data_IF_826876392866
#
_entry.id   IF_826876392866
#
_cell.length_a   1.000
_cell.length_b   1.000
_cell.length_c   1.000
_cell.angle_alpha   90.00
_cell.angle_beta   90.00
_cell.angle_gamma   90.00
#
_symmetry.space_group_name_H-M   'P 1'
#
loop_
_entity.id
_entity.type
_entity.pdbx_description
1 polymer ?
#
# COMPACT_ATOMS: atom_id res chain seq x y z
N UNK A 1 -12.69 -17.52 -63.09
CA UNK A 1 -12.02 -18.28 -62.19
C UNK A 1 -11.67 -17.33 -61.22
N UNK A 2 -10.23 -16.28 -61.50
CA UNK A 2 -9.85 -15.44 -60.88
C UNK A 2 -11.34 -14.73 -59.42
N UNK A 3 -11.93 -14.51 -60.00
CA UNK A 3 -12.61 -14.02 -59.18
C UNK A 3 -13.09 -14.79 -57.67
N UNK A 4 -13.91 -15.99 -58.25
CA UNK A 4 -13.78 -16.76 -56.99
C UNK A 4 -12.87 -17.03 -56.24
N UNK A 5 -11.59 -17.14 -56.51
CA UNK A 5 -10.65 -17.01 -55.21
C UNK A 5 -10.35 -16.01 -54.37
N UNK A 6 -10.87 -15.21 -55.36
CA UNK A 6 -10.61 -13.81 -54.50
C UNK A 6 -11.29 -13.58 -53.50
N UNK A 7 -12.66 -13.79 -53.44
CA UNK A 7 -13.78 -13.49 -52.28
C UNK A 7 -13.81 -14.89 -51.84
N UNK A 8 -13.12 -15.64 -51.77
CA UNK A 8 -12.61 -16.82 -51.20
C UNK A 8 -11.58 -16.68 -50.04
N UNK A 9 -10.82 -16.00 -50.55
CA UNK A 9 -9.31 -15.69 -49.60
C UNK A 9 -9.76 -14.70 -48.61
N UNK A 10 -10.91 -13.31 -49.29
CA UNK A 10 -11.53 -12.26 -48.32
C UNK A 10 -12.16 -12.94 -47.46
N UNK A 11 -12.86 -13.78 -47.49
CA UNK A 11 -14.06 -14.76 -46.69
C UNK A 11 -12.78 -15.15 -45.28
N UNK A 12 -12.12 -15.69 -45.85
CA UNK A 12 -11.35 -16.28 -44.57
C UNK A 12 -10.27 -15.58 -43.65
N UNK A 13 -9.91 -14.68 -44.45
CA UNK A 13 -9.49 -13.36 -43.55
C UNK A 13 -10.61 -12.51 -42.83
N UNK A 14 -11.25 -12.17 -42.85
CA UNK A 14 -12.59 -11.64 -42.20
C UNK A 14 -13.15 -12.59 -40.97
N UNK A 15 -13.35 -14.41 -41.19
CA UNK A 15 -13.46 -14.88 -39.72
C UNK A 15 -11.98 -15.12 -38.87
N UNK A 16 -11.12 -15.12 -39.61
CA UNK A 16 -10.06 -14.95 -38.89
C UNK A 16 -9.88 -13.60 -37.60
N UNK A 17 -10.66 -12.89 -38.43
CA UNK A 17 -10.21 -11.50 -37.67
C UNK A 17 -11.23 -11.57 -36.04
N UNK A 18 -12.16 -12.37 -36.21
CA UNK A 18 -13.50 -12.33 -35.43
C UNK A 18 -12.95 -13.49 -34.17
N UNK A 19 -11.80 -13.88 -34.33
CA UNK A 19 -11.70 -14.97 -32.90
C UNK A 19 -10.16 -14.47 -32.20
N UNK A 20 -9.88 -13.33 -32.47
CA UNK A 20 -9.29 -12.56 -31.47
C UNK A 20 -10.28 -12.02 -30.40
N UNK A 21 -10.63 -13.03 -29.77
CA UNK A 21 -12.12 -13.09 -28.87
C UNK A 21 -11.74 -12.84 -27.20
N UNK A 22 -12.01 -12.40 -26.68
CA UNK A 22 -11.80 -11.91 -25.42
C UNK A 22 -11.37 -13.57 -24.60
N UNK A 23 -9.63 -12.69 -24.13
CA UNK A 23 -9.03 -13.27 -23.06
C UNK A 23 -9.70 -12.95 -21.49
N UNK A 24 -10.54 -13.61 -20.80
CA UNK A 24 -10.56 -13.28 -19.72
C UNK A 24 -9.41 -12.78 -18.84
N UNK A 25 -9.56 -11.71 -17.96
CA UNK A 25 -8.49 -11.05 -17.37
C UNK A 25 -8.14 -11.93 -16.85
N UNK A 26 -6.88 -12.24 -16.69
CA UNK A 26 -6.03 -13.64 -15.57
C UNK A 26 -5.28 -12.89 -14.73
N UNK A 27 -5.92 -11.97 -13.96
CA UNK A 27 -5.30 -11.58 -12.81
C UNK A 27 -6.14 -11.70 -11.54
N UNK A 28 -5.54 -12.02 -10.21
CA UNK A 28 -5.75 -12.17 -9.14
C UNK A 28 -7.44 -11.32 -8.59
N UNK A 29 -8.41 -12.41 -7.93
CA UNK A 29 -9.61 -11.84 -8.25
C UNK A 29 -9.91 -10.96 -6.59
N UNK A 30 -9.66 -9.53 -6.76
CA UNK A 30 -9.93 -8.24 -5.70
C UNK A 30 -11.11 -8.35 -5.53
N UNK A 31 -11.85 -8.27 -4.14
CA UNK A 31 -13.43 -7.98 -3.69
C UNK A 31 -13.12 -6.95 -2.80
N UNK A 32 -14.14 -5.54 -2.63
CA UNK A 32 -14.13 -4.86 -2.16
C UNK A 32 -14.46 -5.40 -0.79
N UNK A 33 -12.93 -4.55 -0.06
CA UNK A 33 -13.13 -4.95 1.25
C UNK A 33 -13.09 -3.32 2.40
N UNK A 34 -13.75 -3.23 3.45
CA UNK A 34 -14.06 -2.20 4.46
C UNK A 34 -14.48 -2.59 5.89
N UNK A 35 -14.20 -1.40 6.68
CA UNK A 35 -14.60 -2.02 8.24
C UNK A 35 -14.42 -0.73 8.88
N UNK A 36 -14.42 -1.21 10.61
CA UNK A 36 -14.57 0.12 11.55
C UNK A 36 -13.23 -0.48 12.52
N UNK A 37 -12.19 -0.20 12.93
CA UNK A 37 -11.48 0.06 13.93
C UNK A 37 -11.96 0.80 15.42
N UNK A 38 -11.93 -0.18 16.16
CA UNK A 38 -12.24 0.34 17.59
C UNK A 38 -11.25 -0.33 18.40
N UNK A 39 -10.80 0.74 19.44
CA UNK A 39 -10.02 -0.09 20.55
C UNK A 39 -10.69 0.66 22.02
N UNK A 40 -10.97 -0.35 23.16
CA UNK A 40 -11.85 0.22 24.35
C UNK A 40 -13.03 1.10 24.16
N UNK A 41 -13.56 0.73 22.97
CA UNK A 41 -14.85 1.21 22.88
C UNK A 41 -14.99 2.31 21.96
N UNK A 42 -13.66 3.03 21.62
CA UNK A 42 -13.77 3.97 20.78
C UNK A 42 -13.09 3.80 19.58
N UNK A 43 -13.35 5.06 18.52
CA UNK A 43 -12.59 4.77 17.02
C UNK A 43 -11.10 5.20 17.16
N UNK A 44 -10.63 4.15 16.06
CA UNK A 44 -8.81 4.73 16.32
C UNK A 44 -8.75 5.76 14.91
N UNK A 45 -8.59 6.88 14.53
CA UNK A 45 -8.11 7.55 13.75
C UNK A 45 -6.38 7.59 13.35
N UNK A 46 -6.07 7.19 11.81
CA UNK A 46 -4.74 7.13 11.36
C UNK A 46 -4.37 5.68 11.80
N UNK A 47 -5.47 4.54 12.05
CA UNK A 47 -4.32 3.05 11.99
C UNK A 47 -4.25 2.47 10.85
N UNK A 48 -3.09 2.08 10.55
CA UNK A 48 -2.83 1.37 9.73
C UNK A 48 -3.38 -0.11 9.78
N UNK A 49 -4.30 -0.53 8.54
CA UNK A 49 -4.96 -1.66 8.38
C UNK A 49 -4.24 -2.36 7.34
N UNK A 50 -3.97 -3.56 7.57
CA UNK A 50 -2.43 -4.71 6.61
C UNK A 50 -3.31 -5.63 6.38
N UNK A 51 -3.98 -6.36 5.21
CA UNK A 51 -4.18 -7.57 5.20
C UNK A 51 -3.31 -8.42 4.03
N UNK A 52 -2.98 -9.33 4.63
CA UNK A 52 -1.95 -10.11 4.12
C UNK A 52 -2.48 -11.13 4.05
N UNK A 53 -2.47 -12.06 2.43
CA UNK A 53 -2.79 -13.52 2.34
C UNK A 53 -2.06 -14.10 2.35
N UNK A 54 -2.89 -15.61 2.74
CA UNK A 54 -1.82 -16.68 3.60
C UNK A 54 -1.90 -17.79 2.05
N UNK A 55 -2.23 -17.93 0.96
CA UNK A 55 -2.63 -18.84 -0.14
C UNK A 55 -0.69 -18.64 -0.83
N UNK A 56 -0.04 -18.13 -0.06
CA UNK A 56 1.42 -18.31 -0.79
C UNK A 56 1.31 -17.92 -2.37
N UNK A 57 0.66 -17.67 -3.01
CA UNK A 57 0.66 -17.24 -4.18
C UNK A 57 0.74 -16.11 -4.71
N UNK A 58 0.70 -14.58 -3.61
CA UNK A 58 1.19 -13.36 -4.32
C UNK A 58 1.37 -13.02 -3.06
N UNK A 59 2.46 -11.76 -2.89
CA UNK A 59 2.89 -11.15 -2.01
C UNK A 59 2.24 -10.06 -2.06
N UNK A 60 0.88 -9.97 -2.74
CA UNK A 60 -0.02 -9.09 -2.37
C UNK A 60 -0.45 -8.43 -1.25
N UNK A 61 -0.49 -7.36 -0.75
CA UNK A 61 -0.85 -6.94 1.11
C UNK A 61 -1.70 -6.08 0.54
N UNK A 62 -3.17 -5.60 1.16
CA UNK A 62 -3.82 -4.73 1.10
C UNK A 62 -3.40 -4.38 2.02
N UNK A 63 -3.78 -2.75 1.63
CA UNK A 63 -3.85 -1.49 2.53
C UNK A 63 -4.80 -0.58 2.77
N UNK A 64 -4.96 -0.42 4.11
CA UNK A 64 -5.89 0.97 4.46
C UNK A 64 -5.23 1.28 5.39
N UNK A 65 -5.97 2.92 5.69
CA UNK A 65 -5.96 4.24 6.99
C UNK A 65 -7.13 4.40 7.47
N UNK A 66 -7.58 4.26 8.98
CA UNK A 66 -8.53 4.61 9.35
C UNK A 66 -8.92 6.09 9.62
N UNK A 67 -10.09 6.71 9.19
CA UNK A 67 -10.46 8.17 9.25
C UNK A 67 -10.80 8.25 10.74
N UNK A 68 -11.39 9.64 11.12
CA UNK A 68 -12.10 9.74 12.69
C UNK A 68 -12.98 9.13 12.97
N UNK A 69 -13.63 8.34 12.32
CA UNK A 69 -15.11 7.59 12.77
C UNK A 69 -14.16 5.98 12.78
N UNK A 70 -12.55 5.82 12.90
CA UNK A 70 -12.46 4.65 12.48
C UNK A 70 -12.47 3.68 10.96
N UNK A 71 -12.86 4.30 10.45
CA UNK A 71 -13.75 3.62 8.96
C UNK A 71 -12.01 3.60 8.13
N UNK A 72 -11.68 2.05 7.60
CA UNK A 72 -11.24 1.74 6.50
C UNK A 72 -11.59 1.29 5.58
N UNK A 73 -11.00 1.58 3.99
CA UNK A 73 -10.98 0.98 3.13
C UNK A 73 -9.71 0.03 2.72
N UNK A 74 -9.64 -1.10 1.87
CA UNK A 74 -8.92 -1.50 1.88
C UNK A 74 -8.19 -1.50 -0.06
N UNK A 75 -7.25 -1.23 -0.30
CA UNK A 75 -6.43 -1.02 -1.32
C UNK A 75 -5.52 -2.40 -1.79
N UNK A 76 -5.43 -2.51 -2.78
CA UNK A 76 -4.29 -3.61 -3.17
C UNK A 76 -3.98 -3.52 -4.76
N UNK A 77 -2.37 -3.45 -4.58
CA UNK A 77 -1.88 -2.70 -5.31
C UNK A 77 -2.70 -1.98 -6.67
N UNK A 78 -3.01 -0.50 -6.19
CA UNK A 78 -4.01 0.26 -6.73
C UNK A 78 -5.50 0.14 -7.18
N UNK A 79 -5.80 -0.86 -6.25
CA UNK A 79 -7.44 -1.41 -7.00
C UNK A 79 -8.02 -1.29 -5.36
N UNK A 80 -9.07 -1.12 -5.49
CA UNK A 80 -10.08 -0.77 -4.16
C UNK A 80 -10.11 -2.31 -3.81
N UNK A 81 -10.25 -2.95 -2.81
CA UNK A 81 -10.43 -4.23 -2.12
C UNK A 81 -9.32 -4.91 -2.15
N UNK A 82 -9.47 -6.20 -1.20
CA UNK A 82 -8.72 -7.50 -0.67
C UNK A 82 -8.77 -8.28 -2.05
N UNK A 83 -7.79 -9.22 -2.22
CA UNK A 83 -7.67 -10.58 -2.63
C UNK A 83 -9.02 -11.60 -2.05
N UNK A 84 -9.68 -12.36 -2.66
CA UNK A 84 -10.43 -13.21 -2.47
C UNK A 84 -9.54 -14.29 -2.20
N UNK A 85 -9.29 -14.67 -0.65
CA UNK A 85 -8.56 -15.57 0.10
C UNK A 85 -8.70 -15.18 1.63
N UNK A 86 -8.35 -16.49 2.23
CA UNK A 86 -7.94 -16.09 3.79
C UNK A 86 -6.54 -15.22 4.08
N UNK A 87 -6.85 -14.06 5.33
CA UNK A 87 -5.92 -12.93 5.16
C UNK A 87 -5.79 -13.13 6.67
N UNK A 88 -4.49 -12.80 7.05
CA UNK A 88 -4.30 -12.25 8.30
C UNK A 88 -4.01 -10.58 7.92
N UNK A 89 -4.69 -10.00 9.29
CA UNK A 89 -5.12 -8.54 9.26
C UNK A 89 -4.16 -8.70 10.47
N UNK A 90 -3.33 -7.28 10.51
CA UNK A 90 -2.58 -6.79 11.17
C UNK A 90 -2.71 -5.34 11.14
N UNK A 91 -2.79 -4.38 12.34
CA UNK A 91 -3.46 -3.25 12.52
C UNK A 91 -2.08 -2.39 13.39
N UNK A 92 -1.88 -1.39 13.13
CA UNK A 92 -0.72 -0.51 13.74
C UNK A 92 -1.35 0.84 13.76
N UNK A 93 -0.85 1.60 15.03
CA UNK A 93 -0.99 2.93 14.89
C UNK A 93 0.23 3.62 15.75
N UNK A 94 0.40 4.27 15.07
CA UNK A 94 2.10 4.91 15.33
C UNK A 94 2.17 6.45 15.59
N UNK A 95 2.48 6.28 16.82
CA UNK A 95 2.75 7.63 17.49
C UNK A 95 3.34 8.43 16.28
N UNK A 96 3.11 9.72 15.78
CA UNK A 96 4.09 10.59 15.40
C UNK A 96 5.88 10.17 16.11
N UNK A 97 6.79 10.33 15.05
CA UNK A 97 8.09 11.05 16.31
C UNK A 97 7.99 13.04 16.18
N UNK A 98 7.87 13.15 17.22
CA UNK A 98 8.47 14.53 17.28
C UNK A 98 8.77 15.02 16.48
N UNK A 99 8.90 15.82 15.45
CA UNK A 99 9.46 16.49 14.32
C UNK A 99 10.05 17.49 15.44
N UNK A 100 11.33 17.92 14.61
CA UNK A 100 12.34 18.98 14.94
C UNK A 100 10.89 20.44 14.46
N UNK A 101 11.67 21.33 15.21
CA UNK A 101 10.37 23.06 15.09
C UNK A 101 11.54 23.46 13.74
N UNK A 102 10.60 24.10 12.80
CA UNK A 102 11.72 24.29 11.56
C UNK A 102 12.51 25.50 12.29
N UNK A 103 12.84 26.11 12.99
CA UNK A 103 13.78 26.78 13.88
C UNK A 103 15.09 25.97 14.03
N UNK A 104 14.32 24.43 14.93
CA UNK A 104 15.83 23.74 15.50
C UNK A 104 16.69 23.07 13.90
N UNK A 105 15.65 23.03 12.99
CA UNK A 105 16.24 22.56 11.62
C UNK A 105 17.13 23.72 11.06
N UNK A 106 16.89 24.69 10.89
CA UNK A 106 17.25 26.01 10.23
C UNK A 106 18.74 26.26 11.31
N UNK A 107 18.29 25.94 12.27
CA UNK A 107 19.85 25.96 13.05
C UNK A 107 21.11 24.78 12.91
N UNK A 108 20.73 23.64 13.07
CA UNK A 108 21.36 22.71 12.46
C UNK A 108 21.58 23.13 11.36
N UNK A 109 21.04 23.01 10.36
CA UNK A 109 21.80 23.25 8.91
C UNK A 109 22.51 24.75 8.77
N UNK A 110 22.56 25.64 9.55
CA UNK A 110 23.70 26.66 10.07
C UNK A 110 24.68 26.46 10.51
N UNK A 111 24.58 25.34 11.47
CA UNK A 111 25.27 24.93 12.33
C UNK A 111 26.41 23.87 11.16
N UNK A 112 26.21 23.04 10.37
CA UNK A 112 26.50 22.69 9.49
C UNK A 112 26.87 23.19 8.92
N UNK A 113 27.03 24.20 7.84
CA UNK A 113 27.41 24.54 6.56
C UNK A 113 28.37 25.34 7.80
N UNK A 114 28.51 25.84 8.96
CA UNK A 114 29.53 26.93 9.19
C UNK A 114 30.24 25.50 9.40
N UNK A 115 29.83 24.36 9.87
CA UNK A 115 31.02 23.18 10.33
C UNK A 115 32.09 22.54 9.04
N UNK A 116 31.58 22.74 7.86
CA UNK A 116 31.84 22.20 6.44
C UNK A 116 33.21 23.87 5.97
N UNK A 117 32.98 24.55 6.31
CA UNK A 117 34.14 25.77 6.43
C UNK A 117 35.14 25.68 6.74
N UNK A 118 34.99 25.13 8.22
CA UNK A 118 36.11 25.59 9.38
C UNK A 118 36.96 24.00 9.47
N UNK A 119 36.73 22.81 8.44
CA UNK A 119 37.08 21.55 9.00
C UNK A 119 36.88 21.23 10.03
N UNK A 120 35.38 21.39 10.81
CA UNK A 120 34.87 21.10 12.00
C UNK A 120 34.23 20.12 11.73
N UNK A 121 34.44 18.78 12.66
CA UNK A 121 33.09 17.64 12.75
C UNK A 121 31.80 18.04 12.69
N UNK A 122 30.86 17.80 11.90
CA UNK A 122 29.56 18.64 11.97
C UNK A 122 28.77 17.95 13.40
N UNK A 123 27.87 18.96 13.86
CA UNK A 123 27.38 18.43 14.97
C UNK A 123 26.24 17.41 15.12
N UNK A 124 26.52 16.42 16.12
CA UNK A 124 25.67 15.65 15.74
C UNK A 124 23.98 15.44 16.40
N UNK A 125 23.30 15.35 15.26
CA UNK A 125 22.11 15.09 14.80
C UNK A 125 21.08 14.54 16.65
N UNK A 126 20.31 15.27 17.09
CA UNK A 126 19.65 14.31 17.96
C UNK A 126 19.10 13.40 17.96
N UNK A 127 19.37 12.11 18.84
CA UNK A 127 19.09 10.64 18.97
C UNK A 127 17.74 10.69 18.64
N UNK A 128 17.02 10.30 17.18
CA UNK A 128 15.57 10.10 17.34
C UNK A 128 14.98 8.76 18.25
N UNK A 129 13.92 9.35 18.74
CA UNK A 129 13.01 8.49 19.42
C UNK A 129 12.56 7.63 18.53
N UNK A 130 12.73 6.55 18.23
CA UNK A 130 11.63 5.52 17.48
C UNK A 130 10.17 5.66 18.33
N UNK A 131 9.66 5.33 16.70
CA UNK A 131 7.98 5.54 16.85
C UNK A 131 7.86 4.41 17.58
N UNK A 132 6.73 5.12 18.46
CA UNK A 132 5.67 4.07 19.34
C UNK A 132 4.46 3.92 18.83
N UNK A 133 4.61 2.53 18.90
CA UNK A 133 3.26 1.65 18.78
C UNK A 133 1.54 1.84 19.83
N UNK A 134 0.99 2.71 19.36
CA UNK A 134 0.03 2.64 20.49
C UNK A 134 -0.90 1.36 21.01
N UNK A 135 -0.99 0.45 19.98
CA UNK A 135 -2.12 -0.68 20.28
C UNK A 135 -0.78 -1.73 20.67
N UNK A 136 -1.54 -2.91 21.16
CA UNK A 136 -1.06 -3.87 21.98
C UNK A 136 -0.27 -5.01 20.80
N UNK A 137 1.08 -5.45 21.30
CA UNK A 137 1.31 -5.97 20.13
C UNK A 137 0.50 -7.63 19.92
N UNK A 138 0.00 -8.28 20.66
CA UNK A 138 -0.97 -8.79 19.92
C UNK A 138 -1.89 -8.76 18.35
N UNK A 139 -1.59 -7.39 18.65
CA UNK A 139 -2.73 -6.82 16.72
C UNK A 139 -1.01 -6.42 15.88
N UNK A 140 -0.36 -6.67 16.52
CA UNK A 140 0.91 -6.11 15.18
C UNK A 140 1.72 -7.29 15.06
N UNK A 141 1.79 -8.28 16.01
CA UNK A 141 2.82 -9.69 15.04
C UNK A 141 1.89 -11.00 14.74
N UNK A 142 2.11 -11.84 14.18
CA UNK A 142 1.48 -12.70 14.15
C UNK A 142 2.15 -13.93 15.11
N UNK A 143 0.72 -14.19 15.56
CA UNK A 143 0.48 -15.05 17.08
C UNK A 143 0.75 -16.21 16.11
N UNK A 144 1.85 -17.13 16.01
CA UNK A 144 1.78 -18.78 15.34
C UNK A 144 0.42 -19.57 16.09
#
# INVERSE_FOLDING_TARGET
MILRRSVLTLTLLSVSLLLVGCFPPTGPKIAPASGVVMFNGAPIEGASVRFMGQSGGTNMVGLGVTNSKGEYRISTSGKDGALIENHRVMIDKWQAAPRMSDAELQALVEATSKASEEDVTPPTPPPMVPPKNLLPQKYQHFSA
#
